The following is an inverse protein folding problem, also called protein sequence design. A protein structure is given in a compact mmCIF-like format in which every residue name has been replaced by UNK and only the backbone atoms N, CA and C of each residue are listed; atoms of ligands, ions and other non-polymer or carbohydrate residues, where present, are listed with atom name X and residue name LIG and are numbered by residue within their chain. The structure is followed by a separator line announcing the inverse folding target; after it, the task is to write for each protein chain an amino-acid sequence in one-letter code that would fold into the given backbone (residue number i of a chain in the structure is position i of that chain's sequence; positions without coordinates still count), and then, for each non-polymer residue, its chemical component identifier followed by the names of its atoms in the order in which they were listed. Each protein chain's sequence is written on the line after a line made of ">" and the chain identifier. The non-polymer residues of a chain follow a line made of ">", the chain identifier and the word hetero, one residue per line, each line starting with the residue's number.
data_IF_543215827335
#
_entry.id   IF_543215827335
#
_cell.length_a   1.000
_cell.length_b   1.000
_cell.length_c   1.000
_cell.angle_alpha   90.00
_cell.angle_beta   90.00
_cell.angle_gamma   90.00
#
_symmetry.space_group_name_H-M   'P 1'
#
loop_
_entity.id
_entity.type
_entity.pdbx_description
1 polymer ?
#
# COMPACT_ATOMS: atom_id res chain seq x y z
N UNK A 1 -1.05 8.47 -16.47
CA UNK A 1 -0.50 10.16 -15.77
C UNK A 1 -1.74 9.86 -15.15
N UNK A 2 -1.36 10.36 -13.69
CA UNK A 2 -2.73 9.78 -12.77
C UNK A 2 -2.63 12.00 -12.13
N UNK A 3 -3.84 12.60 -12.39
CA UNK A 3 -3.75 13.86 -11.92
C UNK A 3 -4.79 13.82 -10.44
N UNK A 4 -4.32 13.90 -9.06
CA UNK A 4 -5.58 13.83 -8.06
C UNK A 4 -5.58 15.41 -7.47
N UNK A 5 -6.64 15.36 -7.09
CA UNK A 5 -6.72 17.08 -6.52
C UNK A 5 -6.64 18.43 -7.55
N UNK A 6 -7.19 19.49 -7.18
CA UNK A 6 -7.36 20.58 -8.49
C UNK A 6 -5.60 21.21 -8.49
N UNK A 7 -5.46 20.89 -9.76
CA UNK A 7 -4.47 21.21 -10.41
C UNK A 7 -4.46 22.42 -11.49
N UNK A 8 -2.83 23.07 -11.75
CA UNK A 8 -3.49 24.06 -12.84
C UNK A 8 -2.17 23.43 -13.62
N UNK A 9 -2.38 23.17 -14.88
CA UNK A 9 -1.13 22.80 -15.83
C UNK A 9 -1.04 23.81 -16.84
N UNK A 10 -0.17 24.63 -16.97
CA UNK A 10 -0.19 25.85 -18.03
C UNK A 10 1.14 25.34 -18.99
N UNK A 11 1.58 25.34 -20.53
CA UNK A 11 2.99 25.00 -21.21
C UNK A 11 3.37 24.06 -20.65
N UNK A 12 2.97 22.95 -19.86
CA UNK A 12 4.06 22.02 -19.06
C UNK A 12 3.47 20.70 -19.68
N UNK A 13 4.54 19.66 -19.57
CA UNK A 13 4.82 18.88 -20.25
C UNK A 13 4.80 17.77 -19.01
N UNK A 14 3.75 16.63 -19.34
CA UNK A 14 3.40 15.83 -17.78
C UNK A 14 4.16 14.72 -19.07
N UNK A 15 5.64 13.55 -18.44
CA UNK A 15 5.33 12.51 -18.89
C UNK A 15 4.70 11.20 -18.28
N UNK A 16 5.05 9.82 -19.25
CA UNK A 16 4.57 8.95 -18.90
C UNK A 16 4.60 8.37 -17.90
N UNK A 17 4.58 7.83 -16.83
CA UNK A 17 4.46 7.01 -15.49
C UNK A 17 4.62 8.48 -14.17
N UNK A 18 3.97 9.27 -14.10
CA UNK A 18 4.44 10.89 -13.63
C UNK A 18 2.74 10.34 -12.67
N UNK A 19 2.83 10.34 -11.81
CA UNK A 19 1.32 11.15 -10.99
C UNK A 19 1.36 12.41 -10.59
N UNK A 20 0.66 13.54 -10.28
CA UNK A 20 0.61 14.43 -9.31
C UNK A 20 -0.92 14.47 -8.58
N UNK A 21 -0.10 14.90 -7.34
CA UNK A 21 -1.22 14.71 -6.11
C UNK A 21 -1.17 16.00 -5.63
N UNK A 22 -2.37 16.98 -5.16
CA UNK A 22 -2.50 17.83 -4.52
C UNK A 22 -2.88 19.00 -5.25
N UNK A 23 -2.55 19.96 -4.25
CA UNK A 23 -3.09 21.63 -5.20
C UNK A 23 -1.63 21.73 -5.71
N UNK A 24 -1.45 21.37 -6.70
CA UNK A 24 -0.23 21.27 -7.42
C UNK A 24 -0.43 22.28 -8.80
N UNK A 25 0.06 23.65 -8.89
CA UNK A 25 0.53 24.32 -10.42
C UNK A 25 1.87 23.92 -10.82
N UNK A 26 1.27 22.99 -12.22
CA UNK A 26 2.84 23.44 -13.41
C UNK A 26 2.46 24.66 -13.79
N UNK A 27 3.75 25.92 -14.34
CA UNK A 27 3.75 26.29 -15.10
C UNK A 27 4.98 26.05 -16.02
N UNK A 28 5.41 25.83 -17.60
CA UNK A 28 6.46 26.28 -18.17
C UNK A 28 7.40 25.50 -17.76
N UNK A 29 7.04 24.09 -17.23
CA UNK A 29 7.92 22.82 -16.83
C UNK A 29 7.02 21.16 -17.60
N UNK A 30 8.94 21.05 -16.91
CA UNK A 30 8.62 19.31 -18.22
C UNK A 30 8.74 17.92 -16.61
N UNK A 31 8.05 17.44 -16.21
CA UNK A 31 7.89 16.57 -15.13
C UNK A 31 8.08 14.92 -15.54
N UNK A 32 8.79 14.70 -15.17
CA UNK A 32 9.19 13.04 -16.05
C UNK A 32 9.69 12.23 -14.40
N UNK A 33 9.35 11.79 -14.09
CA UNK A 33 9.55 10.42 -13.11
C UNK A 33 10.20 10.92 -12.14
N UNK A 34 9.81 11.99 -11.42
CA UNK A 34 10.51 12.13 -10.02
C UNK A 34 11.11 13.55 -10.18
N UNK A 35 11.57 13.83 -11.67
CA UNK A 35 12.20 14.91 -12.33
C UNK A 35 11.24 16.98 -12.76
N UNK A 36 11.77 17.22 -12.08
CA UNK A 36 10.72 19.03 -12.53
C UNK A 36 11.54 19.86 -12.99
N UNK A 37 11.52 19.74 -14.47
CA UNK A 37 12.86 20.82 -15.11
C UNK A 37 11.69 22.16 -15.19
N UNK A 38 12.04 23.17 -14.31
CA UNK A 38 11.37 24.31 -14.93
C UNK A 38 11.74 24.58 -15.99
N UNK A 39 11.37 25.19 -16.66
CA UNK A 39 12.38 25.82 -18.19
C UNK A 39 11.92 27.64 -17.93
N UNK A 40 11.11 27.67 -17.52
CA UNK A 40 11.08 28.92 -17.33
C UNK A 40 12.41 29.69 -16.37
N UNK A 41 13.17 29.22 -14.93
CA UNK A 41 13.85 29.24 -14.00
C UNK A 41 15.33 28.87 -14.76
N UNK A 42 15.27 27.64 -15.81
CA UNK A 42 16.46 26.97 -16.11
C UNK A 42 16.86 26.24 -14.66
N UNK A 43 16.12 26.07 -14.43
CA UNK A 43 16.31 25.22 -12.91
C UNK A 43 16.12 23.52 -13.26
N UNK A 44 16.68 22.92 -12.41
CA UNK A 44 16.34 21.17 -12.45
C UNK A 44 16.22 21.13 -10.95
N UNK A 45 14.77 20.80 -10.29
CA UNK A 45 14.83 19.83 -9.46
C UNK A 45 14.78 18.23 -9.20
N UNK A 46 15.92 18.16 -9.14
CA UNK A 46 16.46 16.30 -9.18
C UNK A 46 15.35 15.20 -8.28
N UNK A 47 14.72 15.45 -7.51
CA UNK A 47 13.93 15.45 -6.29
C UNK A 47 12.70 16.12 -6.41
N UNK A 48 11.87 16.18 -6.72
CA UNK A 48 10.17 16.65 -6.03
C UNK A 48 9.91 15.46 -4.97
N UNK A 49 9.68 15.85 -3.94
CA UNK A 49 9.55 14.94 -2.89
C UNK A 49 8.82 13.42 -3.25
N UNK A 50 9.36 13.03 -2.36
CA UNK A 50 9.01 11.09 -2.89
C UNK A 50 7.55 10.70 -3.28
N UNK A 51 6.47 11.64 -2.61
CA UNK A 51 5.39 11.20 -2.61
C UNK A 51 4.70 12.11 -3.82
N UNK A 52 5.36 12.63 -4.78
CA UNK A 52 5.20 12.99 -5.78
C UNK A 52 5.69 12.61 -7.10
N UNK A 53 6.66 12.24 -7.07
CA UNK A 53 7.01 11.57 -8.35
C UNK A 53 8.43 10.38 -8.04
N UNK A 54 8.28 9.14 -8.10
CA UNK A 54 9.58 8.88 -8.63
C UNK A 54 8.98 7.08 -9.81
N UNK A 55 10.21 6.60 -9.71
CA UNK A 55 10.45 6.00 -11.12
C UNK A 55 9.63 4.73 -10.66
N UNK A 56 8.54 3.86 -11.36
CA UNK A 56 7.43 2.44 -11.42
C UNK A 56 8.15 1.72 -11.34
N UNK A 57 9.48 1.12 -11.15
CA UNK A 57 10.02 -0.06 -11.14
C UNK A 57 10.50 -0.12 -9.81
N UNK A 58 10.54 -0.55 -8.67
CA UNK A 58 10.95 -1.73 -7.74
C UNK A 58 11.04 -3.12 -7.62
N UNK A 59 12.19 -3.50 -8.58
CA UNK A 59 12.21 -5.25 -8.60
C UNK A 59 11.29 -5.70 -7.33
N UNK A 60 10.68 -6.68 -7.80
CA UNK A 60 10.35 -7.97 -6.45
C UNK A 60 11.24 -8.41 -5.74
N UNK A 61 11.17 -7.48 -4.47
CA UNK A 61 12.37 -7.19 -3.57
C UNK A 61 11.50 -8.20 -1.88
N UNK A 62 12.45 -8.71 -2.01
CA UNK A 62 12.24 -10.09 -0.87
C UNK A 62 12.21 -9.28 0.85
N UNK A 63 11.43 -9.75 1.53
CA UNK A 63 11.40 -9.13 3.21
C UNK A 63 13.11 -9.75 3.66
N UNK A 64 13.37 -8.16 3.90
CA UNK A 64 14.80 -8.35 4.99
C UNK A 64 14.82 -9.13 6.00
N UNK A 65 16.01 -9.64 6.48
CA UNK A 65 15.70 -10.48 7.85
C UNK A 65 15.40 -9.64 9.10
N UNK A 66 15.31 -8.19 9.12
CA UNK A 66 14.67 -8.19 10.55
C UNK A 66 13.19 -7.85 10.44
N UNK A 67 12.41 -7.63 9.03
CA UNK A 67 10.87 -7.82 9.08
C UNK A 67 10.57 -9.36 9.15
N UNK A 68 11.33 -10.08 8.37
CA UNK A 68 11.03 -11.68 9.30
C UNK A 68 10.96 -12.06 10.47
N UNK A 69 12.19 -11.54 11.16
CA UNK A 69 12.29 -11.35 12.83
C UNK A 69 10.72 -10.91 13.18
N UNK A 70 10.83 -9.64 12.78
CA UNK A 70 9.20 -8.97 13.34
C UNK A 70 8.42 -9.64 13.01
N UNK A 71 8.38 -10.14 12.12
CA UNK A 71 6.87 -10.97 11.85
C UNK A 71 6.77 -12.77 12.74
N UNK A 72 8.04 -13.50 12.75
CA UNK A 72 7.86 -13.91 13.81
C UNK A 72 7.58 -14.01 15.28
N UNK A 73 7.71 -12.79 15.71
CA UNK A 73 7.67 -12.05 17.20
C UNK A 73 6.03 -11.70 17.10
N UNK A 74 5.99 -10.98 16.05
CA UNK A 74 4.04 -11.17 16.24
C UNK A 74 3.18 -12.04 16.11
N UNK A 75 3.86 -13.20 15.48
CA UNK A 75 3.13 -14.46 14.95
C UNK A 75 3.19 -15.30 16.85
N UNK A 76 3.98 -15.43 17.02
CA UNK A 76 4.98 -16.28 18.53
C UNK A 76 3.75 -15.18 19.43
N UNK A 77 3.69 -14.09 19.37
CA UNK A 77 2.52 -13.00 20.31
C UNK A 77 1.45 -13.70 20.54
N UNK A 78 0.75 -13.32 19.16
CA UNK A 78 -0.48 -13.74 18.73
C UNK A 78 -1.11 -15.36 18.46
N UNK A 79 -0.29 -16.53 19.18
CA UNK A 79 -0.52 -17.66 19.21
C UNK A 79 -1.47 -18.16 20.62
N UNK A 80 -1.25 -17.41 21.76
CA UNK A 80 -2.06 -17.64 22.68
C UNK A 80 -3.57 -16.81 22.82
N UNK A 81 -3.76 -16.13 22.00
CA UNK A 81 -4.87 -15.17 21.69
C UNK A 81 -5.84 -15.61 20.90
N UNK A 82 -5.38 -16.88 19.77
CA UNK A 82 -6.34 -17.33 18.61
C UNK A 82 -7.10 -18.11 19.06
N UNK A 83 -7.28 -18.88 19.73
CA UNK A 83 -8.47 -20.16 20.54
C UNK A 83 -9.60 -19.53 21.34
N UNK A 84 -9.57 -17.99 20.67
CA UNK A 84 -11.31 -17.50 21.72
C UNK A 84 -12.16 -16.71 19.78
N UNK A 85 -11.42 -16.73 19.48
CA UNK A 85 -12.17 -16.14 18.58
C UNK A 85 -12.33 -16.67 16.94
N UNK A 86 -12.77 -17.79 16.45
CA UNK A 86 -12.57 -17.90 15.50
C UNK A 86 -14.41 -18.00 14.91
N UNK A 87 -15.01 -16.99 14.49
CA UNK A 87 -16.02 -16.78 14.25
C UNK A 87 -15.82 -16.24 12.87
N UNK A 88 -16.00 -16.64 11.77
CA UNK A 88 -15.77 -16.21 10.24
C UNK A 88 -14.29 -16.05 9.93
N UNK A 89 -14.20 -16.23 8.43
CA UNK A 89 -13.14 -16.27 7.65
C UNK A 89 -12.93 -15.79 6.63
N UNK A 90 -12.69 -14.75 5.75
CA UNK A 90 -12.28 -14.73 4.35
C UNK A 90 -11.36 -14.88 3.94
N UNK A 91 -11.44 -15.83 2.90
CA UNK A 91 -9.76 -15.86 1.75
C UNK A 91 -9.66 -15.12 0.96
N UNK A 92 -8.66 -14.15 0.52
CA UNK A 92 -8.20 -13.16 -0.23
C UNK A 92 -6.78 -14.19 -0.96
N UNK A 93 -6.99 -13.23 -2.02
CA UNK A 93 -5.36 -13.87 -3.41
C UNK A 93 -4.76 -12.47 -3.56
N UNK A 94 -3.27 -13.27 -3.64
CA UNK A 94 -2.43 -12.35 -4.18
C UNK A 94 -2.40 -12.38 -5.93
N UNK A 95 -1.77 -11.47 -6.63
CA UNK A 95 -1.46 -11.56 -8.02
C UNK A 95 -0.12 -12.53 -8.46
N UNK A 96 0.43 -12.97 -7.21
CA UNK A 96 1.52 -13.73 -7.17
C UNK A 96 0.51 -15.34 -6.66
N UNK A 97 -0.64 -15.92 -6.46
CA UNK A 97 -1.48 -16.45 -6.54
C UNK A 97 -1.24 -17.42 -4.78
N UNK A 98 -0.95 -16.48 -4.06
CA UNK A 98 -1.27 -17.05 -2.50
C UNK A 98 -2.19 -16.60 -2.00
N UNK A 99 -2.77 -18.01 -1.74
CA UNK A 99 -3.79 -17.39 -0.68
C UNK A 99 -3.57 -17.78 0.86
N UNK A 100 -4.56 -16.24 1.07
CA UNK A 100 -4.44 -16.08 2.24
C UNK A 100 -5.64 -16.12 3.27
N UNK A 101 -6.21 -16.47 5.03
CA UNK A 101 -7.06 -16.23 5.36
C UNK A 101 -7.01 -15.05 6.35
N UNK A 102 -8.27 -14.01 6.16
CA UNK A 102 -7.99 -13.42 7.33
C UNK A 102 -9.60 -13.60 8.11
N UNK A 103 -9.46 -13.30 9.19
CA UNK A 103 -10.32 -13.22 10.70
C UNK A 103 -11.69 -12.12 10.31
N UNK A 104 -12.78 -12.59 10.44
CA UNK A 104 -13.47 -11.02 10.37
C UNK A 104 -13.34 -10.71 12.23
N UNK A 105 -13.29 -11.26 13.40
CA UNK A 105 -13.13 -10.50 14.42
C UNK A 105 -12.01 -10.12 15.14
N UNK A 106 -11.76 -9.00 16.14
CA UNK A 106 -10.95 -8.70 16.82
C UNK A 106 -9.87 -7.73 16.26
N UNK A 107 -8.26 -7.47 16.74
CA UNK A 107 -7.68 -6.45 16.31
C UNK A 107 -6.97 -6.81 15.46
N UNK A 108 -6.67 -5.53 14.05
CA UNK A 108 -6.43 -5.89 12.45
C UNK A 108 -5.49 -7.07 12.65
N UNK A 109 -4.33 -6.90 13.27
CA UNK A 109 -2.95 -8.01 13.80
C UNK A 109 -3.21 -9.17 13.93
N UNK A 110 -4.39 -9.49 14.25
CA UNK A 110 -4.07 -10.74 15.17
C UNK A 110 -5.66 -11.38 14.13
N UNK A 111 -6.49 -10.23 13.14
CA UNK A 111 -7.48 -10.93 12.07
C UNK A 111 -6.03 -11.73 11.01
N UNK A 112 -5.27 -10.81 10.96
CA UNK A 112 -4.23 -11.12 9.66
C UNK A 112 -2.79 -12.10 10.35
N UNK A 113 -3.27 -12.32 11.52
CA UNK A 113 -1.87 -13.76 11.96
C UNK A 113 -1.62 -14.54 11.39
N UNK A 114 -2.65 -15.05 10.40
CA UNK A 114 -1.74 -16.27 9.75
C UNK A 114 -0.64 -15.83 8.83
N UNK A 115 -0.71 -14.50 8.15
CA UNK A 115 0.39 -14.12 7.09
C UNK A 115 1.38 -13.99 7.42
N UNK A 116 1.60 -13.50 8.95
CA UNK A 116 3.28 -13.46 9.36
C UNK A 116 4.14 -14.76 8.51
N UNK A 117 3.72 -16.29 8.75
CA UNK A 117 4.31 -17.09 8.36
C UNK A 117 4.27 -16.74 7.26
N UNK A 118 3.63 -16.07 6.11
CA UNK A 118 4.25 -15.76 4.68
C UNK A 118 5.19 -14.99 4.42
N UNK A 119 5.34 -14.04 5.63
CA UNK A 119 6.45 -12.81 5.47
C UNK A 119 7.59 -13.46 6.02
N UNK A 120 7.35 -14.56 7.08
CA UNK A 120 9.00 -15.39 7.40
C UNK A 120 9.43 -16.15 6.13
N UNK A 121 8.60 -16.77 5.66
CA UNK A 121 8.76 -17.40 4.20
C UNK A 121 9.34 -17.02 3.26
N UNK A 122 9.10 -15.57 3.17
CA UNK A 122 9.37 -14.67 2.19
C UNK A 122 8.60 -14.12 1.15
N UNK A 123 7.46 -14.99 1.21
CA UNK A 123 6.22 -14.57 -0.03
C UNK A 123 5.24 -13.84 0.19
N UNK A 124 5.49 -12.70 0.99
CA UNK A 124 4.59 -11.48 1.48
C UNK A 124 5.78 -10.89 2.53
N UNK A 125 5.53 -9.24 2.76
CA UNK A 125 5.44 -8.33 3.24
C UNK A 125 5.25 -8.09 4.58
N UNK A 126 6.04 -7.70 5.90
CA UNK A 126 5.02 -7.17 6.58
C UNK A 126 3.93 -5.55 6.11
N UNK A 127 4.66 -5.04 5.46
CA UNK A 127 4.02 -4.17 4.82
C UNK A 127 3.61 -3.86 3.02
N UNK A 128 2.79 -3.45 2.86
CA UNK A 128 2.35 -3.88 1.24
C UNK A 128 1.07 -3.83 1.14
N UNK A 129 0.56 -3.68 -0.17
CA UNK A 129 -1.25 -3.48 -0.73
C UNK A 129 -1.33 -4.65 -0.03
N UNK A 130 -3.12 -4.47 0.24
CA UNK A 130 -3.71 -6.09 0.82
C UNK A 130 -4.01 -6.89 -0.29
N UNK A 131 -3.99 -7.96 -0.34
CA UNK A 131 -4.63 -8.92 -0.82
C UNK A 131 -6.21 -8.80 -0.89
N UNK A 132 -6.62 -9.40 -2.41
CA UNK A 132 -8.18 -8.83 -3.04
C UNK A 132 -8.61 -10.39 -2.93
N UNK A 133 -10.10 -10.34 -3.09
CA UNK A 133 -10.72 -11.35 -3.41
C UNK A 133 -10.50 -11.94 -4.93
N UNK A 134 -10.62 -13.45 -5.60
CA UNK A 134 -10.71 -13.52 -6.93
C UNK A 134 -11.70 -11.92 -7.98
N UNK A 135 -12.69 -12.41 -7.73
CA UNK A 135 -13.89 -11.23 -8.18
C UNK A 135 -13.06 -9.71 -8.14
N UNK A 136 -12.31 -9.34 -6.60
CA UNK A 136 -11.74 -8.29 -7.11
C UNK A 136 -10.59 -7.82 -7.67
N UNK A 137 -10.05 -9.11 -7.61
CA UNK A 137 -8.47 -9.00 -8.87
C UNK A 137 -9.12 -8.74 -10.16
N UNK A 138 -10.34 -9.42 -10.47
CA UNK A 138 -11.09 -9.53 -11.93
C UNK A 138 -11.49 -8.53 -12.39
N UNK A 139 -12.12 -7.51 -11.27
CA UNK A 139 -12.42 -6.04 -11.66
C UNK A 139 -11.98 -4.97 -11.49
N UNK A 140 -10.19 -5.22 -11.17
CA UNK A 140 -9.11 -4.19 -10.99
C UNK A 140 -8.97 -3.38 -13.02
N UNK A 141 -8.96 -1.97 -12.55
CA UNK A 141 -8.56 -1.26 -14.47
C UNK A 141 -7.17 -2.43 -14.30
N UNK A 142 -7.39 -2.36 -15.58
CA UNK A 142 -5.52 -2.91 -16.79
C UNK A 142 -4.46 -2.18 -15.81
N UNK A 143 -4.47 -1.02 -15.90
CA UNK A 143 -3.35 -0.03 -15.21
C UNK A 143 -3.18 -0.21 -13.62
N UNK A 144 -4.26 -0.11 -12.86
CA UNK A 144 -3.53 -0.79 -11.39
C UNK A 144 -3.38 -1.90 -11.54
N UNK A 145 -3.99 -2.74 -11.90
CA UNK A 145 -3.68 -4.61 -12.04
C UNK A 145 -1.87 -4.34 -12.47
N UNK A 146 -1.15 -3.77 -13.43
CA UNK A 146 -0.08 -4.05 -13.73
C UNK A 146 1.04 -3.19 -12.69
N UNK A 147 0.40 -2.13 -11.99
CA UNK A 147 1.05 -1.56 -10.64
C UNK A 147 1.24 -2.47 -9.33
N UNK A 148 0.10 -3.27 -9.37
CA UNK A 148 -0.01 -4.24 -7.98
C UNK A 148 0.43 -5.62 -8.30
N UNK A 149 0.57 -5.94 -9.90
CA UNK A 149 0.94 -7.22 -9.98
C UNK A 149 2.80 -7.15 -9.68
N UNK A 150 2.91 -6.26 -9.58
CA UNK A 150 4.67 -5.75 -9.77
C UNK A 150 5.42 -5.91 -8.01
N UNK A 151 4.18 -5.71 -7.26
CA UNK A 151 4.48 -5.49 -5.50
C UNK A 151 4.17 -6.53 -5.11
N UNK A 152 4.96 -7.06 -3.88
CA UNK A 152 4.62 -8.44 -2.86
C UNK A 152 3.01 -7.24 -1.96
N UNK A 153 2.08 -8.42 -1.57
CA UNK A 153 1.22 -7.89 -0.91
C UNK A 153 2.30 -8.08 1.01
N UNK A 154 0.99 -6.82 1.15
CA UNK A 154 0.96 -6.88 2.80
C UNK A 154 0.53 -7.34 4.26
N UNK A 155 1.36 -7.93 5.15
CA UNK A 155 0.48 -8.18 6.28
C UNK A 155 -0.80 -6.71 6.61
N UNK A 156 -0.14 -5.44 6.46
CA UNK A 156 -0.38 -3.75 6.67
C UNK A 156 -0.23 -3.52 5.45
N UNK A 157 -1.18 -2.65 4.88
CA UNK A 157 -1.49 -1.74 3.85
C UNK A 157 -1.61 -0.17 4.79
N UNK A 158 -0.72 0.51 3.36
CA UNK A 158 -0.90 2.07 3.78
C UNK A 158 -2.56 2.41 4.02
N UNK A 159 -3.77 1.85 3.40
CA UNK A 159 -5.02 2.10 3.78
C UNK A 159 -5.27 1.74 5.29
N UNK A 160 -4.66 0.95 5.91
CA UNK A 160 -4.94 0.90 7.02
C UNK A 160 -4.69 1.87 7.86
N UNK A 161 -3.72 2.97 7.72
CA UNK A 161 -3.56 3.72 8.30
C UNK A 161 -4.44 4.89 8.30
N UNK A 162 -5.53 5.03 7.58
CA UNK A 162 -6.41 5.67 7.18
C UNK A 162 -7.95 5.31 7.30
N UNK A 163 -7.67 4.07 8.12
CA UNK A 163 -8.98 3.45 8.51
C UNK A 163 -10.00 2.51 7.29
N UNK A 164 -8.95 2.04 6.36
CA UNK A 164 -9.94 1.32 5.15
C UNK A 164 -9.04 0.05 5.62
N UNK A 165 -9.25 -0.76 5.96
CA UNK A 165 -9.08 -1.92 6.24
C UNK A 165 -9.28 -3.55 5.30
N UNK A 166 -9.46 -2.94 4.35
CA UNK A 166 -10.63 -4.14 3.51
C UNK A 166 -10.17 -3.43 2.22
N UNK A 167 -9.80 -4.42 1.32
CA UNK A 167 -9.88 -3.96 -0.27
C UNK A 167 -11.25 -3.86 -1.05
N UNK A 168 -12.26 -3.52 -0.41
CA UNK A 168 -13.51 -3.55 -0.81
C UNK A 168 -13.87 -2.07 -0.79
N UNK A 169 -13.34 -1.47 0.01
CA UNK A 169 -13.51 -0.09 0.67
C UNK A 169 -13.32 1.30 -0.63
N UNK A 170 -13.73 1.64 -0.94
CA UNK A 170 -13.82 2.69 -2.10
C UNK A 170 -12.07 3.22 -2.48
N UNK A 171 -11.65 3.29 -1.14
CA UNK A 171 -10.18 4.14 -1.07
C UNK A 171 -9.15 3.35 -1.16
N UNK A 172 -9.40 2.25 -0.89
CA UNK A 172 -8.11 1.22 -0.60
C UNK A 172 -7.52 0.97 -2.21
N UNK A 173 -8.14 1.14 -3.10
CA UNK A 173 -7.33 0.30 -4.60
C UNK A 173 -6.77 1.50 -4.64
N UNK A 174 -6.92 2.93 -4.62
CA UNK A 174 -5.82 4.23 -4.86
C UNK A 174 -4.83 4.30 -3.90
N UNK A 175 -4.91 3.67 -2.47
CA UNK A 175 -3.59 3.61 -1.30
C UNK A 175 -3.15 2.73 -2.05
N UNK A 176 -3.32 1.70 -2.55
CA UNK A 176 -2.82 0.20 -3.01
C UNK A 176 -1.87 0.07 -4.15
N UNK A 177 -1.95 1.35 -5.09
CA UNK A 177 -1.47 2.02 -6.00
C UNK A 177 -0.84 3.07 -5.50
N UNK A 178 -0.89 3.99 -4.90
CA UNK A 178 -0.01 4.67 -4.56
C UNK A 178 1.42 3.79 -3.44
N UNK A 179 0.61 2.86 -2.65
CA UNK A 179 1.61 2.36 -2.01
C UNK A 179 2.62 1.58 -3.03
N UNK A 180 2.51 1.10 -4.20
CA UNK A 180 2.59 0.06 -5.05
C UNK A 180 4.04 0.85 -5.75
N UNK A 181 3.63 2.14 -6.03
CA UNK A 181 4.69 3.12 -7.18
C UNK A 181 5.43 4.25 -6.02
N UNK A 182 5.16 4.04 -4.41
CA UNK A 182 6.13 4.82 -3.57
C UNK A 182 6.85 3.89 -3.14
N UNK A 183 8.15 5.26 -2.97
CA UNK A 183 9.52 4.41 -2.84
C UNK A 183 9.68 4.17 -1.20
N UNK A 184 10.30 2.66 -1.50
CA UNK A 184 9.96 1.34 -0.39
C UNK A 184 10.23 1.98 1.30
N UNK A 185 11.39 2.72 0.91
CA UNK A 185 12.74 3.12 2.10
C UNK A 185 11.13 4.49 2.90
N UNK A 186 10.62 5.18 1.85
CA UNK A 186 9.91 6.39 2.46
C UNK A 186 8.13 5.38 3.26
N UNK A 187 7.95 4.22 2.48
CA UNK A 187 6.71 3.83 3.27
C UNK A 187 7.26 2.96 4.62
N UNK A 188 8.91 2.52 4.44
CA UNK A 188 8.99 1.61 5.84
C UNK A 188 9.12 2.50 6.81
N UNK A 189 9.38 4.15 6.51
CA UNK A 189 9.61 4.98 7.84
C UNK A 189 8.17 5.57 8.21
N UNK A 190 7.14 5.54 7.68
CA UNK A 190 5.96 5.69 7.79
C UNK A 190 5.04 4.52 8.61
N UNK A 191 5.56 3.47 8.07
CA UNK A 191 4.95 2.34 8.60
C UNK A 191 5.72 1.83 10.31
N UNK A 192 6.95 1.95 10.48
CA UNK A 192 7.61 2.49 11.79
C UNK A 192 7.09 3.60 12.94
N UNK A 193 6.67 4.70 12.15
CA UNK A 193 6.57 5.46 13.08
C UNK A 193 5.01 5.15 13.46
N UNK A 194 4.17 4.53 12.66
CA UNK A 194 2.61 3.95 13.09
C UNK A 194 2.40 2.28 13.40
N UNK A 195 3.17 2.19 13.63
CA UNK A 195 3.67 0.39 13.92
C UNK A 195 2.72 0.50 15.77
N UNK A 196 2.47 1.39 16.46
CA UNK A 196 1.97 1.19 17.66
C UNK A 196 0.33 1.84 17.58
N UNK A 197 0.48 2.54 16.58
CA UNK A 197 -1.03 2.77 16.15
C UNK A 197 -1.96 0.92 15.60
N UNK A 198 -0.81 0.92 14.36
CA UNK A 198 -1.43 -0.15 13.32
C UNK A 198 -2.12 -1.85 14.55
N UNK A 199 -1.09 -1.83 15.65
CA UNK A 199 -1.40 -2.74 16.49
C UNK A 199 -2.24 -2.91 17.43
N UNK A 200 -2.54 -0.91 17.31
CA UNK A 200 -3.96 -1.00 18.08
C UNK A 200 -5.11 -0.86 17.89
N UNK A 201 -5.34 -0.89 16.09
CA UNK A 201 -6.33 -0.68 15.67
C UNK A 201 -6.94 -1.82 16.25
N UNK A 202 -8.29 -1.76 16.28
CA UNK A 202 -9.86 -2.07 16.67
C UNK A 202 -10.74 -2.56 15.46
N UNK A 203 -11.41 -3.59 15.44
CA UNK A 203 -12.41 -3.92 14.12
C UNK A 203 -13.07 -2.28 13.98
N UNK A 204 -13.51 -1.86 12.86
CA UNK A 204 -13.80 -1.06 12.30
C UNK A 204 -15.66 -0.97 12.89
N UNK A 205 -16.55 -0.94 13.82
CA UNK A 205 -17.69 -0.38 14.05
C UNK A 205 -18.64 -0.71 12.74
N UNK A 206 -19.32 -1.85 12.39
CA UNK A 206 -20.19 -1.80 11.66
C UNK A 206 -21.05 -0.57 11.55
N UNK A 207 -20.84 0.75 10.66
CA UNK A 207 -21.80 1.52 10.35
C UNK A 207 -23.10 1.70 10.68
N UNK A 208 -22.69 1.94 12.11
CA UNK A 208 -24.55 2.11 12.83
C UNK A 208 -25.71 2.51 11.71
N UNK A 209 -26.02 1.57 10.63
CA UNK A 209 -27.29 2.09 10.00
C UNK A 209 -28.23 3.33 10.96
N UNK A 210 -28.60 3.95 10.98
CA UNK A 210 -29.79 4.70 11.44
C UNK A 210 -30.62 5.24 10.13
#
# INVERSE_FOLDING_TARGET
>A
MVLEGPSIVENAVIREHTILAGHTELRDAVLDGGLLLNLRHRARVPRLDTLMADALRAPRDRPNWRERTLAAVLFAAGLPLRTSRARGSRTLRSFQGLELREGEDGPLWLRRHDWYREVVRGRMRLWGPLPRSAEQLDALDPEWRASLESVQPGVFAYSDLHGAHRADTEIEPIHAVFQANSPRDAMNVVFKENLTRLLALKPEEPDGGA
#
